data_IF_099401417984
#
_entry.id   IF_099401417984
#
_cell.length_a   1.000
_cell.length_b   1.000
_cell.length_c   1.000
_cell.angle_alpha   90.00
_cell.angle_beta   90.00
_cell.angle_gamma   90.00
#
_symmetry.space_group_name_H-M   'P 1'
#
loop_
_entity.id
_entity.type
_entity.pdbx_description
1 polymer ?
#
# COMPACT_ATOMS: atom_id res chain seq x y z
N UNK A 1 -28.06 -34.44 -64.51
CA UNK A 1 -28.93 -33.51 -63.76
C UNK A 1 -28.34 -34.25 -62.47
N UNK A 2 -27.73 -33.94 -61.83
CA UNK A 2 -27.10 -34.06 -60.42
C UNK A 2 -26.61 -32.97 -59.66
N UNK A 3 -27.03 -31.87 -58.97
CA UNK A 3 -26.42 -30.71 -58.80
C UNK A 3 -25.68 -31.18 -57.29
N UNK A 4 -24.29 -31.37 -57.21
CA UNK A 4 -23.50 -31.65 -56.55
C UNK A 4 -23.49 -30.41 -55.04
N UNK A 5 -24.08 -30.73 -53.83
CA UNK A 5 -24.57 -29.41 -53.59
C UNK A 5 -22.66 -29.32 -52.19
N UNK A 6 -22.38 -27.92 -52.18
CA UNK A 6 -20.70 -28.38 -51.53
C UNK A 6 -20.96 -28.57 -50.33
N UNK A 7 -20.08 -29.59 -49.86
CA UNK A 7 -19.90 -30.10 -48.70
C UNK A 7 -19.74 -29.04 -47.64
N UNK A 8 -20.47 -29.00 -46.43
CA UNK A 8 -20.57 -27.79 -45.04
C UNK A 8 -19.38 -27.53 -44.71
N UNK A 9 -18.31 -28.58 -44.87
CA UNK A 9 -16.96 -28.85 -43.32
C UNK A 9 -15.89 -27.51 -44.17
N UNK A 10 -16.31 -26.59 -44.61
CA UNK A 10 -15.65 -25.06 -44.88
C UNK A 10 -16.23 -24.26 -43.78
N UNK A 11 -17.44 -23.97 -43.43
CA UNK A 11 -18.18 -23.10 -42.60
C UNK A 11 -18.26 -23.58 -41.02
N UNK A 12 -18.45 -24.42 -40.78
CA UNK A 12 -18.16 -25.18 -39.34
C UNK A 12 -16.61 -24.42 -38.84
N UNK A 13 -15.46 -24.74 -39.74
CA UNK A 13 -14.26 -24.30 -39.36
C UNK A 13 -14.39 -22.84 -39.18
N UNK A 14 -14.39 -21.97 -40.30
CA UNK A 14 -14.91 -20.59 -40.20
C UNK A 14 -15.85 -19.85 -39.29
N UNK A 15 -16.58 -20.17 -38.68
CA UNK A 15 -16.87 -20.12 -37.72
C UNK A 15 -16.47 -20.34 -36.25
N UNK A 16 -16.14 -21.49 -36.02
CA UNK A 16 -15.23 -21.64 -34.85
C UNK A 16 -14.18 -20.60 -35.04
N UNK A 17 -13.62 -20.62 -36.01
CA UNK A 17 -12.25 -19.55 -35.85
C UNK A 17 -12.92 -18.39 -35.26
N UNK A 18 -14.14 -17.74 -35.92
CA UNK A 18 -14.56 -16.67 -35.54
C UNK A 18 -15.21 -16.27 -34.48
N UNK A 19 -15.98 -17.48 -33.44
CA UNK A 19 -15.49 -17.96 -32.81
C UNK A 19 -14.54 -17.82 -31.23
N UNK A 20 -13.95 -18.35 -31.80
CA UNK A 20 -12.17 -18.10 -30.89
C UNK A 20 -11.88 -17.15 -30.65
N UNK A 21 -12.08 -16.16 -32.25
CA UNK A 21 -11.21 -14.76 -31.83
C UNK A 21 -12.05 -13.73 -31.00
N UNK A 22 -13.78 -14.18 -31.40
CA UNK A 22 -14.98 -13.35 -30.56
C UNK A 22 -14.09 -13.37 -28.80
N UNK A 23 -14.31 -14.45 -28.60
CA UNK A 23 -14.00 -15.24 -27.21
C UNK A 23 -12.89 -14.65 -26.71
N UNK A 24 -11.23 -14.61 -27.40
CA UNK A 24 -10.16 -13.83 -27.28
C UNK A 24 -10.31 -12.58 -26.93
N UNK A 25 -10.99 -11.40 -28.03
CA UNK A 25 -11.17 -10.32 -28.27
C UNK A 25 -11.92 -9.78 -27.21
N UNK A 26 -13.12 -10.87 -26.38
CA UNK A 26 -13.69 -10.85 -25.35
C UNK A 26 -12.77 -10.54 -24.26
N UNK A 27 -12.22 -11.55 -24.00
CA UNK A 27 -11.23 -11.95 -22.90
C UNK A 27 -10.06 -10.56 -22.47
N UNK A 28 -9.28 -10.52 -24.26
CA UNK A 28 -8.52 -9.00 -23.71
C UNK A 28 -9.17 -7.74 -23.33
N UNK A 29 -10.50 -7.53 -24.08
CA UNK A 29 -11.12 -6.25 -23.51
C UNK A 29 -11.48 -6.46 -22.14
N UNK A 30 -12.04 -7.64 -21.56
CA UNK A 30 -12.23 -8.14 -19.99
C UNK A 30 -11.06 -7.79 -18.93
N UNK A 31 -10.01 -8.07 -20.25
CA UNK A 31 -8.40 -8.07 -18.82
C UNK A 31 -7.76 -6.29 -18.73
N UNK A 32 -8.33 -6.00 -20.23
CA UNK A 32 -8.23 -4.45 -20.01
C UNK A 32 -9.07 -3.29 -19.17
N UNK A 33 -10.20 -4.27 -19.28
CA UNK A 33 -11.30 -3.55 -18.44
C UNK A 33 -10.76 -3.61 -16.82
N UNK A 34 -10.19 -4.79 -16.17
CA UNK A 34 -9.63 -5.10 -15.01
C UNK A 34 -8.21 -4.54 -14.36
N UNK A 35 -7.39 -4.04 -15.74
CA UNK A 35 -6.20 -3.21 -15.49
C UNK A 35 -6.47 -2.38 -15.79
N UNK A 36 -7.39 -1.65 -15.97
CA UNK A 36 -6.86 0.11 -16.17
C UNK A 36 -8.39 0.44 -15.39
N UNK A 37 -9.38 -0.01 -14.60
CA UNK A 37 -10.54 0.59 -14.08
C UNK A 37 -11.01 0.16 -12.62
N UNK A 38 -9.76 -0.77 -12.02
CA UNK A 38 -9.67 -1.22 -10.48
C UNK A 38 -8.60 0.02 -10.21
N UNK A 39 -8.63 1.34 -9.78
CA UNK A 39 -7.84 2.12 -9.06
C UNK A 39 -8.15 1.83 -7.46
N UNK A 40 -7.23 0.73 -7.26
CA UNK A 40 -6.88 0.36 -5.80
C UNK A 40 -7.01 1.47 -4.99
N UNK A 41 -7.83 1.32 -4.13
CA UNK A 41 -7.71 2.75 -2.75
C UNK A 41 -6.48 1.87 -1.71
N UNK A 42 -5.48 2.79 -2.29
CA UNK A 42 -4.29 2.95 -1.08
C UNK A 42 -4.84 4.18 0.58
N UNK A 43 -4.78 3.25 1.70
CA UNK A 43 -4.93 3.63 2.60
C UNK A 43 -3.93 4.59 3.21
N UNK A 44 -3.42 5.34 4.03
CA UNK A 44 -2.52 5.90 4.97
C UNK A 44 -3.02 6.27 6.52
N UNK A 45 -2.55 5.73 6.89
CA UNK A 45 -2.80 5.84 8.97
C UNK A 45 -1.64 6.77 9.17
N UNK A 46 -1.99 8.06 9.35
CA UNK A 46 -0.80 8.69 10.36
C UNK A 46 -1.35 8.81 11.60
N UNK A 47 0.04 9.02 12.06
CA UNK A 47 0.27 9.44 13.56
C UNK A 47 1.28 9.84 14.25
N UNK A 48 1.34 10.66 15.17
CA UNK A 48 2.54 10.94 15.78
C UNK A 48 3.28 10.51 16.63
N UNK A 49 4.30 10.66 16.91
CA UNK A 49 5.16 10.05 17.80
C UNK A 49 4.61 9.72 19.25
N UNK A 50 4.44 9.03 20.31
CA UNK A 50 3.88 8.99 21.09
C UNK A 50 5.24 10.05 22.40
N UNK A 51 4.43 9.78 23.86
CA UNK A 51 4.98 11.04 24.58
C UNK A 51 6.97 10.56 24.18
N UNK A 52 7.08 11.73 24.62
CA UNK A 52 8.80 11.23 25.10
C UNK A 52 9.54 12.02 26.57
N UNK A 53 10.59 11.37 26.33
CA UNK A 53 11.32 12.20 28.01
C UNK A 53 11.30 13.75 27.72
N UNK A 54 11.06 14.73 28.76
CA UNK A 54 12.20 15.54 29.10
C UNK A 54 12.78 15.76 29.18
N UNK A 55 13.74 15.85 29.19
CA UNK A 55 15.71 16.00 29.45
C UNK A 55 16.19 17.14 29.16
N UNK A 56 16.67 17.95 29.84
CA UNK A 56 17.40 19.29 29.27
C UNK A 56 18.61 18.98 28.81
N UNK A 57 18.97 19.43 27.16
CA UNK A 57 19.55 19.34 26.39
C UNK A 57 19.91 17.70 25.94
N UNK A 58 19.10 17.14 25.76
CA UNK A 58 18.95 15.93 25.03
C UNK A 58 17.54 16.40 23.86
N UNK A 59 18.55 16.73 22.86
CA UNK A 59 17.42 16.73 21.57
C UNK A 59 16.92 15.66 20.91
N UNK A 60 16.96 14.69 21.35
CA UNK A 60 16.60 13.15 20.76
C UNK A 60 16.18 12.29 22.18
N UNK A 61 15.62 12.47 23.00
CA UNK A 61 14.96 11.87 24.20
C UNK A 61 14.20 10.35 23.81
N UNK A 62 14.34 9.21 24.41
CA UNK A 62 13.56 8.19 24.27
C UNK A 62 12.04 8.30 24.47
N UNK A 63 11.09 7.47 24.27
CA UNK A 63 9.70 7.66 24.72
C UNK A 63 9.92 7.48 26.55
N UNK A 64 8.79 8.32 27.00
CA UNK A 64 8.37 8.16 28.18
C UNK A 64 7.84 6.98 28.20
N UNK A 65 7.18 6.12 29.89
CA UNK A 65 6.70 5.03 30.00
C UNK A 65 5.10 5.22 29.38
N UNK A 66 4.46 6.20 29.41
CA UNK A 66 3.59 6.88 28.47
C UNK A 66 3.48 6.48 27.36
N UNK A 67 4.58 6.78 26.55
CA UNK A 67 4.54 6.76 25.50
C UNK A 67 5.14 5.47 24.88
N UNK A 68 5.83 4.69 25.56
CA UNK A 68 5.83 3.13 25.16
C UNK A 68 4.27 2.07 25.53
N UNK A 69 3.99 2.43 26.41
CA UNK A 69 2.46 2.03 26.51
C UNK A 69 1.86 2.28 25.73
N UNK A 70 1.63 3.82 24.74
CA UNK A 70 1.01 3.87 23.83
C UNK A 70 1.53 3.27 22.55
N UNK A 71 3.04 3.30 22.40
CA UNK A 71 3.67 2.45 21.17
C UNK A 71 2.63 0.92 21.40
N UNK A 72 2.75 0.62 22.25
CA UNK A 72 1.65 -1.11 22.65
C UNK A 72 0.45 -0.78 22.18
N UNK A 73 -0.19 0.20 22.04
CA UNK A 73 -1.85 0.09 21.85
C UNK A 73 -1.70 -0.09 20.03
N UNK A 74 -0.61 0.71 19.50
CA UNK A 74 -0.85 0.69 18.18
C UNK A 74 -0.63 -0.88 17.78
N UNK A 75 -0.38 -1.86 18.03
CA UNK A 75 -0.09 -3.11 17.70
C UNK A 75 -1.36 -3.65 18.25
N UNK A 76 -2.43 -3.40 19.06
CA UNK A 76 -3.82 -4.08 19.19
C UNK A 76 -4.79 -2.90 18.61
N UNK A 77 -4.72 -2.36 17.75
CA UNK A 77 -4.82 -1.00 16.73
C UNK A 77 -4.69 -1.94 15.18
N UNK A 78 -3.57 -1.96 14.97
CA UNK A 78 -3.22 -1.59 13.75
C UNK A 78 -2.45 -3.56 13.40
N UNK A 79 -2.20 -4.23 14.49
CA UNK A 79 -1.71 -5.79 14.31
C UNK A 79 -1.93 -6.48 12.81
N UNK A 80 -3.25 -6.23 12.80
CA UNK A 80 -4.30 -7.00 11.38
C UNK A 80 -4.65 -6.00 10.79
N UNK A 81 -4.14 -4.71 10.42
CA UNK A 81 -4.84 -3.88 9.38
C UNK A 81 -4.20 -4.07 8.02
N UNK A 82 -2.91 -5.07 7.65
CA UNK A 82 -2.89 -5.38 6.59
C UNK A 82 -1.50 -4.27 5.86
N UNK A 83 -0.85 -3.45 7.10
CA UNK A 83 -0.09 -2.55 6.57
C UNK A 83 0.69 -3.36 5.90
N UNK A 84 1.29 -2.64 4.79
CA UNK A 84 2.63 -3.29 3.50
C UNK A 84 3.94 -2.33 4.10
N UNK A 85 3.68 -1.22 4.36
CA UNK A 85 4.49 -0.10 4.14
C UNK A 85 4.54 0.85 5.53
N UNK A 86 5.82 0.80 6.37
CA UNK A 86 5.93 1.59 7.89
C UNK A 86 7.18 2.93 7.31
N UNK A 87 6.63 4.29 7.36
CA UNK A 87 7.26 5.28 7.44
C UNK A 87 7.75 5.92 8.90
N UNK A 88 9.11 6.30 9.22
CA UNK A 88 9.77 7.22 10.66
C UNK A 88 10.42 8.15 10.53
N UNK A 89 10.38 8.86 11.29
CA UNK A 89 12.09 10.52 11.39
C UNK A 89 12.82 9.87 11.26
N UNK A 90 14.13 10.03 11.26
CA UNK A 90 15.31 9.92 12.13
C UNK A 90 15.26 10.32 13.32
N UNK A 91 14.09 10.61 14.17
CA UNK A 91 13.89 10.81 15.59
C UNK A 91 13.55 9.17 16.06
N UNK A 92 14.17 9.08 17.61
CA UNK A 92 14.08 7.78 18.23
C UNK A 92 12.76 7.97 18.66
N UNK A 93 12.04 8.92 18.94
CA UNK A 93 10.60 9.14 19.42
C UNK A 93 9.65 8.56 17.84
N UNK A 94 10.00 8.71 16.83
CA UNK A 94 9.17 8.60 15.95
C UNK A 94 9.19 6.73 15.42
N UNK A 95 10.90 5.99 16.01
CA UNK A 95 11.06 4.74 15.53
C UNK A 95 10.73 3.72 16.70
N UNK A 96 10.91 4.33 17.85
CA UNK A 96 10.32 3.80 19.11
C UNK A 96 8.40 3.69 19.12
N UNK A 97 7.83 4.98 18.69
CA UNK A 97 6.46 4.51 18.94
C UNK A 97 6.13 3.86 17.87
N UNK A 98 6.85 3.07 16.63
CA UNK A 98 6.10 2.23 15.80
C UNK A 98 7.15 0.62 16.06
N UNK A 99 8.30 0.43 16.90
CA UNK A 99 9.17 -0.35 17.17
C UNK A 99 8.09 -1.92 17.77
N UNK A 100 6.91 -1.85 18.31
CA UNK A 100 6.21 -3.01 18.52
C UNK A 100 5.42 -3.53 17.49
N UNK A 101 4.56 -2.15 16.82
CA UNK A 101 4.04 -2.62 15.61
C UNK A 101 4.75 -3.06 14.15
N UNK A 102 5.94 -2.67 14.04
CA UNK A 102 6.83 -3.29 13.05
C UNK A 102 7.06 -4.58 13.39
N UNK A 103 7.61 -4.81 14.91
CA UNK A 103 7.95 -6.18 15.00
C UNK A 103 7.25 -7.80 14.72
N UNK A 104 5.43 -6.99 15.21
CA UNK A 104 4.04 -7.79 15.43
C UNK A 104 4.59 -7.78 13.77
N UNK A 105 4.43 -6.70 12.95
CA UNK A 105 3.72 -7.55 11.52
C UNK A 105 5.13 -7.73 10.60
N UNK A 106 6.30 -8.01 11.37
CA UNK A 106 7.64 -8.29 10.43
C UNK A 106 8.20 -7.07 9.39
N UNK A 107 7.50 -5.89 9.67
CA UNK A 107 8.20 -5.29 8.36
C UNK A 107 8.94 -4.31 9.21
N UNK A 108 10.30 -3.62 8.43
CA UNK A 108 10.73 -2.66 8.82
C UNK A 108 10.74 -1.58 8.49
N UNK A 109 10.63 -0.55 9.20
CA UNK A 109 10.43 0.94 8.93
C UNK A 109 11.35 1.89 7.96
N UNK A 110 10.48 2.41 7.24
CA UNK A 110 11.77 2.77 6.15
C UNK A 110 12.09 4.54 6.72
N UNK A 111 13.04 5.04 7.02
CA UNK A 111 13.50 5.98 7.87
C UNK A 111 13.51 7.52 6.39
N UNK A 112 13.04 8.42 7.03
CA UNK A 112 13.01 9.75 5.67
C UNK A 112 13.20 10.91 6.97
N UNK A 113 13.57 11.84 6.13
CA UNK A 113 13.79 13.26 6.74
C UNK A 113 12.48 13.38 6.96
N UNK A 114 12.31 14.26 8.76
CA UNK A 114 11.67 14.82 9.15
C UNK A 114 10.90 16.30 8.42
N UNK A 115 12.48 16.63 7.62
CA UNK A 115 12.04 18.25 6.85
C UNK A 115 11.39 18.09 5.10
N UNK A 116 11.21 16.45 4.88
CA UNK A 116 10.83 16.30 3.26
C UNK A 116 9.83 15.23 3.31
N UNK A 117 8.51 16.10 3.95
CA UNK A 117 6.99 15.02 3.83
C UNK A 117 7.08 14.85 2.21
N UNK A 118 7.32 15.82 1.52
CA UNK A 118 7.66 15.61 -0.19
C UNK A 118 7.57 14.23 -0.66
N UNK A 119 8.70 13.65 -0.03
CA UNK A 119 9.43 12.62 -0.03
C UNK A 119 8.52 11.33 -0.10
N UNK A 120 8.08 11.16 1.59
CA UNK A 120 7.35 10.17 1.74
C UNK A 120 5.94 10.18 0.58
N UNK A 121 5.32 11.26 0.69
CA UNK A 121 3.95 10.99 -0.28
C UNK A 121 4.94 10.65 -1.73
N UNK A 122 5.57 11.11 -2.21
CA UNK A 122 6.63 10.63 -3.34
C UNK A 122 6.68 8.66 -3.05
N UNK A 123 7.00 9.05 -2.18
CA UNK A 123 7.56 7.27 -2.24
C UNK A 123 6.11 6.46 -2.03
N UNK A 124 5.14 6.34 -1.12
CA UNK A 124 3.59 6.23 -0.91
C UNK A 124 3.06 6.17 -2.19
N UNK A 125 2.98 7.02 -3.28
CA UNK A 125 2.10 7.16 -4.64
C UNK A 125 2.78 6.05 -5.56
N UNK A 126 4.78 5.86 -5.18
CA UNK A 126 5.21 5.08 -6.63
C UNK A 126 5.04 3.61 -5.91
N UNK A 127 5.12 3.11 -4.70
CA UNK A 127 5.47 2.10 -3.96
C UNK A 127 4.48 1.31 -3.47
N UNK A 128 2.91 2.29 -3.28
CA UNK A 128 2.16 1.44 -2.55
C UNK A 128 0.86 1.64 -3.31
N UNK A 129 0.80 1.44 -4.48
CA UNK A 129 -0.63 1.72 -4.69
C UNK A 129 -1.74 0.47 -4.51
N UNK A 130 -2.63 0.44 -4.13
CA UNK A 130 -3.86 -0.29 -3.53
C UNK A 130 -3.32 -0.76 -1.82
N UNK A 131 -1.91 -0.16 -1.37
CA UNK A 131 -1.54 -0.67 0.07
C UNK A 131 -2.31 -0.12 0.83
N UNK A 132 -2.12 -0.74 2.34
CA UNK A 132 -2.30 0.08 3.88
C UNK A 132 -0.95 0.34 4.34
N UNK A 133 -0.44 2.15 4.62
CA UNK A 133 0.61 2.40 4.80
C UNK A 133 0.41 2.90 6.49
N UNK A 134 1.79 2.84 7.03
CA UNK A 134 1.64 3.37 8.21
C UNK A 134 3.01 4.67 8.58
N UNK A 135 2.24 5.55 8.82
CA UNK A 135 3.03 6.89 8.67
C UNK A 135 3.44 7.51 10.51
N UNK A 136 4.69 7.36 10.91
CA UNK A 136 4.75 8.08 12.28
C UNK A 136 5.46 9.35 12.19
N UNK A 137 4.82 10.67 12.33
CA UNK A 137 5.56 11.81 11.91
C UNK A 137 5.54 12.89 13.01
N UNK A 138 5.91 14.16 13.26
CA UNK A 138 5.61 15.25 14.35
C UNK A 138 4.68 16.02 14.19
N UNK A 139 4.39 16.76 15.30
CA UNK A 139 3.39 17.64 15.04
C UNK A 139 3.31 18.42 13.79
N UNK A 140 3.95 18.84 13.90
CA UNK A 140 3.99 19.87 12.34
C UNK A 140 4.50 19.06 10.94
N UNK A 141 5.01 17.76 10.64
CA UNK A 141 5.26 17.56 9.26
C UNK A 141 3.82 16.42 9.46
N UNK A 142 3.24 15.65 10.58
CA UNK A 142 1.95 14.97 9.89
C UNK A 142 0.56 16.17 9.35
N UNK A 143 0.63 17.27 9.53
CA UNK A 143 -0.29 17.89 8.86
C UNK A 143 0.06 18.13 7.59
N UNK A 144 1.29 18.13 7.19
CA UNK A 144 1.29 18.29 5.75
C UNK A 144 1.46 17.01 4.80
N UNK A 145 0.88 16.03 5.33
CA UNK A 145 0.87 14.75 4.67
C UNK A 145 -0.39 14.44 4.19
#
# INVERSE_FOLDING_TARGET
MTEEKPEPRSVIKTTLVFLMLFAVLGAVVLFGYFSTFERPLTTIILIRHGEKNVEPGNPDPDLSPVGQARAQELVRMFGDAGIAGIYVTQYKRTQQTVKPLAEKIGISPTQVDAKNTAEVIRQIRSQHNGDVVFVCGHNNTVPEI
#
